data_IF_366202345718
#
_entry.id   IF_366202345718
#
_cell.length_a   1.000
_cell.length_b   1.000
_cell.length_c   1.000
_cell.angle_alpha   90.00
_cell.angle_beta   90.00
_cell.angle_gamma   90.00
#
_symmetry.space_group_name_H-M   'P 1'
#
loop_
_entity.id
_entity.type
_entity.pdbx_description
1 polymer ?
#
# COMPACT_ATOMS: atom_id res chain seq x y z
N UNK A 1 18.21 29.90 -10.41
CA UNK A 1 16.96 29.94 -9.12
C UNK A 1 17.51 29.91 -8.31
N UNK A 2 17.75 31.08 -7.43
CA UNK A 2 18.49 30.72 -5.86
C UNK A 2 17.49 30.61 -5.05
N UNK A 3 18.04 29.78 -4.00
CA UNK A 3 17.27 29.57 -2.87
C UNK A 3 17.58 30.81 -1.89
N UNK A 4 16.23 31.22 -1.47
CA UNK A 4 15.84 32.16 -0.60
C UNK A 4 16.73 31.22 1.14
N UNK A 5 17.70 31.44 1.80
CA UNK A 5 18.10 31.13 2.66
C UNK A 5 17.71 30.39 3.89
N UNK A 6 16.05 30.62 3.97
CA UNK A 6 15.91 29.75 5.48
C UNK A 6 15.25 28.12 4.53
N UNK A 7 15.78 27.81 3.83
CA UNK A 7 15.58 26.02 3.47
C UNK A 7 17.23 25.64 3.16
N UNK A 8 17.42 24.72 3.79
CA UNK A 8 18.78 23.88 3.14
C UNK A 8 17.97 22.52 2.30
N UNK A 9 18.40 22.45 1.02
CA UNK A 9 18.27 21.19 0.52
C UNK A 9 19.30 20.16 0.84
N UNK A 10 18.84 19.14 1.08
CA UNK A 10 19.53 17.62 1.51
C UNK A 10 19.21 16.78 0.54
N UNK A 11 20.34 15.71 0.22
CA UNK A 11 20.10 14.85 -0.44
C UNK A 11 19.59 13.39 0.34
N UNK A 12 18.46 12.72 0.04
CA UNK A 12 18.03 11.59 0.20
C UNK A 12 17.74 10.95 -0.01
N UNK A 13 17.89 9.54 0.45
CA UNK A 13 17.91 8.67 -0.56
C UNK A 13 17.04 7.44 -0.12
N UNK A 14 16.34 6.94 -0.64
CA UNK A 14 15.08 5.95 -0.48
C UNK A 14 15.32 4.89 -0.06
N UNK A 15 14.79 4.22 0.75
CA UNK A 15 14.90 3.03 1.55
C UNK A 15 13.78 2.36 1.36
N UNK A 16 13.84 1.09 0.04
CA UNK A 16 13.35 -0.23 -0.38
C UNK A 16 11.44 0.59 -0.20
N UNK A 17 11.61 1.04 -1.50
CA UNK A 17 9.77 1.68 -1.48
C UNK A 17 8.89 0.81 -1.75
N UNK A 18 9.42 -0.23 -2.76
CA UNK A 18 8.69 -1.26 -3.74
C UNK A 18 8.52 -2.22 -2.70
N UNK A 19 9.24 -2.51 -1.52
CA UNK A 19 8.52 -3.51 -0.58
C UNK A 19 7.72 -3.06 0.36
N UNK A 20 7.68 -1.66 0.45
CA UNK A 20 6.57 -0.35 0.95
C UNK A 20 5.28 -0.81 0.62
N UNK A 21 5.48 -0.81 -0.40
CA UNK A 21 4.40 -0.52 -1.99
C UNK A 21 3.70 -1.87 -1.81
N UNK A 22 4.20 -2.93 -1.76
CA UNK A 22 3.78 -4.81 -1.43
C UNK A 22 2.79 -4.37 -0.05
N UNK A 23 3.58 -4.05 0.78
CA UNK A 23 3.23 -4.67 2.56
C UNK A 23 1.88 -3.61 2.36
N UNK A 24 1.75 -2.29 1.62
CA UNK A 24 0.74 -0.91 1.96
C UNK A 24 -0.31 -1.32 0.62
N UNK A 25 0.09 -2.24 -0.36
CA UNK A 25 -1.10 -2.84 -1.14
C UNK A 25 -1.84 -4.09 -0.13
N UNK A 26 -1.20 -4.94 0.26
CA UNK A 26 -1.48 -5.43 1.00
C UNK A 26 -2.35 -5.63 2.21
N UNK A 27 -2.42 -4.61 2.78
CA UNK A 27 -2.81 -4.23 4.03
C UNK A 27 -4.10 -2.88 3.38
N UNK A 28 -4.18 -2.65 2.32
CA UNK A 28 -5.04 -1.70 2.26
C UNK A 28 -6.39 -2.69 1.29
N UNK A 29 -6.20 -3.81 0.88
CA UNK A 29 -7.08 -4.88 0.62
C UNK A 29 -6.97 -6.49 1.00
N UNK A 30 -6.92 -6.21 2.12
CA UNK A 30 -6.86 -7.40 3.26
C UNK A 30 -7.64 -8.34 3.11
N UNK A 31 -9.14 -8.32 2.46
CA UNK A 31 -10.33 -8.95 2.09
C UNK A 31 -10.03 -9.48 0.42
N UNK A 32 -9.16 -9.20 -0.26
CA UNK A 32 -8.94 -9.31 -1.59
C UNK A 32 -10.40 -8.57 -2.37
N UNK A 33 -9.84 -7.79 -1.59
CA UNK A 33 -11.64 -6.57 -2.79
C UNK A 33 -12.81 -7.27 -2.43
N UNK A 34 -13.28 -8.18 -1.35
CA UNK A 34 -14.65 -8.65 -1.77
C UNK A 34 -15.25 -7.90 -1.37
N UNK A 35 -15.28 -6.58 -0.25
CA UNK A 35 -16.86 -5.87 -0.07
C UNK A 35 -16.67 -5.14 -0.95
N UNK A 36 -15.72 -4.34 -1.79
CA UNK A 36 -16.24 -3.75 -2.97
C UNK A 36 -16.53 -4.16 -3.96
N UNK A 37 -16.35 -5.59 -4.66
CA UNK A 37 -16.90 -6.26 -5.46
C UNK A 37 -18.55 -6.47 -5.01
N UNK A 38 -18.77 -6.79 -4.11
CA UNK A 38 -19.68 -7.02 -3.53
C UNK A 38 -20.95 -5.53 -4.01
N UNK A 39 -20.23 -4.67 -3.12
CA UNK A 39 -21.03 -3.36 -3.61
C UNK A 39 -21.15 -2.93 -5.23
N UNK A 40 -20.10 -3.24 -6.02
CA UNK A 40 -20.60 -2.95 -7.62
C UNK A 40 -21.40 -3.70 -8.05
N UNK A 41 -21.63 -5.20 -7.54
CA UNK A 41 -22.52 -6.01 -8.02
C UNK A 41 -23.57 -5.95 -7.51
N UNK A 42 -24.25 -5.42 -6.06
CA UNK A 42 -25.05 -4.88 -5.43
C UNK A 42 -25.83 -3.49 -6.37
N UNK A 43 -24.96 -2.69 -6.89
CA UNK A 43 -25.04 -1.38 -7.68
C UNK A 43 -25.47 -2.01 -9.45
N UNK A 44 -25.05 -2.86 -9.29
CA UNK A 44 -25.15 -3.57 -11.09
C UNK A 44 -23.78 -2.32 -11.89
N UNK A 45 -22.61 -2.26 -11.12
CA UNK A 45 -22.01 -1.25 -11.42
C UNK A 45 -20.35 -2.26 -11.67
N UNK A 46 -19.62 -2.09 -13.37
CA UNK A 46 -18.30 -2.45 -13.51
C UNK A 46 -17.55 -1.60 -12.87
N UNK A 47 -16.00 -2.20 -12.49
CA UNK A 47 -15.11 -1.42 -11.96
C UNK A 47 -14.39 -0.47 -13.26
N UNK A 48 -14.13 0.65 -12.39
CA UNK A 48 -13.84 1.40 -13.71
C UNK A 48 -12.54 1.05 -13.90
N UNK A 49 -11.30 1.25 -15.13
CA UNK A 49 -10.15 1.01 -15.02
C UNK A 49 -9.06 0.67 -13.79
N UNK A 50 -8.58 1.69 -13.05
CA UNK A 50 -7.63 1.69 -12.00
C UNK A 50 -8.57 0.26 -11.01
N UNK A 51 -9.60 0.71 -10.45
CA UNK A 51 -10.30 -0.35 -9.83
C UNK A 51 -10.03 -1.94 -10.19
N UNK A 52 -10.29 -2.20 -11.78
CA UNK A 52 -9.35 -3.06 -12.22
C UNK A 52 -8.81 -3.19 -11.93
N UNK A 53 -7.52 -2.44 -12.26
CA UNK A 53 -6.38 -2.88 -12.29
C UNK A 53 -5.68 -3.15 -10.62
N UNK A 54 -6.40 -2.64 -9.72
CA UNK A 54 -6.45 -3.20 -8.78
C UNK A 54 -6.38 -4.43 -8.37
N UNK A 55 -7.79 -5.02 -8.74
CA UNK A 55 -8.40 -5.84 -8.44
C UNK A 55 -7.47 -7.21 -9.08
N UNK A 56 -6.73 -6.92 -9.92
CA UNK A 56 -5.47 -8.03 -11.05
C UNK A 56 -4.30 -7.95 -10.31
N UNK A 57 -4.39 -6.92 -9.41
CA UNK A 57 -2.43 -6.98 -8.33
C UNK A 57 -2.33 -8.24 -7.59
N UNK A 58 -1.05 -8.95 -7.77
CA UNK A 58 -0.96 -9.98 -6.90
C UNK A 58 -0.68 -9.64 -5.25
N UNK A 59 -0.52 -8.45 -4.93
CA UNK A 59 -0.66 -8.23 -3.60
C UNK A 59 -2.11 -7.89 -3.08
N UNK A 60 -3.23 -7.93 -3.94
CA UNK A 60 -4.62 -7.72 -3.64
C UNK A 60 -5.52 -9.20 -3.26
N UNK A 61 -5.54 -9.77 -2.43
CA UNK A 61 -5.61 -11.29 -2.49
C UNK A 61 -6.64 -11.23 -0.70
N UNK A 62 -7.71 -12.03 -0.52
CA UNK A 62 -8.27 -12.23 0.61
C UNK A 62 -7.03 -13.31 1.44
N UNK A 63 -6.88 -12.60 2.62
CA UNK A 63 -6.17 -12.96 3.61
C UNK A 63 -6.84 -13.43 5.08
N UNK A 64 -5.89 -14.34 5.76
CA UNK A 64 -6.30 -14.88 7.31
C UNK A 64 -5.97 -14.01 7.98
N UNK A 65 -6.57 -13.88 9.51
CA UNK A 65 -6.51 -12.72 10.63
C UNK A 65 -4.56 -12.91 10.73
N UNK A 66 -4.53 -14.08 10.78
CA UNK A 66 -3.14 -14.70 10.97
C UNK A 66 -1.74 -13.97 10.05
N UNK A 67 -2.29 -13.97 8.72
CA UNK A 67 -1.71 -13.43 7.87
C UNK A 67 -1.53 -11.74 7.66
N UNK A 68 -2.90 -11.30 8.04
CA UNK A 68 -3.14 -9.61 8.38
C UNK A 68 -1.86 -9.46 9.58
N UNK A 69 -2.16 -10.08 10.25
CA UNK A 69 -0.95 -9.76 11.84
C UNK A 69 0.18 -9.59 11.33
N UNK A 70 0.59 -10.74 10.58
CA UNK A 70 2.63 -10.96 9.74
C UNK A 70 2.36 -9.94 9.08
N UNK A 71 1.45 -9.40 8.11
CA UNK A 71 2.05 -7.99 7.67
C UNK A 71 1.98 -7.05 8.87
N UNK A 72 1.46 -6.67 9.37
CA UNK A 72 1.17 -5.63 10.13
C UNK A 72 2.37 -5.57 11.01
N UNK A 73 3.61 -7.02 11.47
CA UNK A 73 4.50 -6.79 12.27
C UNK A 73 5.94 -6.50 11.00
N UNK A 74 5.73 -6.82 9.75
CA UNK A 74 6.33 -6.43 8.66
C UNK A 74 5.93 -4.65 8.35
N UNK A 75 4.87 -4.31 8.27
CA UNK A 75 5.13 -2.86 8.04
C UNK A 75 5.69 -2.34 9.48
N UNK A 76 6.04 -3.10 10.81
CA UNK A 76 6.01 -1.94 11.75
C UNK A 76 7.75 -2.53 11.72
N UNK A 77 8.01 -3.37 11.49
CA UNK A 77 9.53 -3.37 11.17
C UNK A 77 10.27 -2.29 9.94
N UNK A 78 9.33 -2.39 8.99
CA UNK A 78 9.96 -1.70 7.85
C UNK A 78 9.82 -0.11 8.45
N UNK A 79 8.73 0.43 9.38
CA UNK A 79 9.17 1.27 9.46
C UNK A 79 10.22 2.13 10.45
N UNK A 80 10.24 0.71 11.27
CA UNK A 80 11.48 1.31 12.32
C UNK A 80 12.58 1.24 11.38
N UNK A 81 13.41 0.24 10.45
CA UNK A 81 14.22 0.12 9.16
C UNK A 81 14.35 1.94 8.77
N UNK A 82 13.31 2.15 8.31
CA UNK A 82 13.11 3.47 7.25
C UNK A 82 13.22 4.59 8.56
N UNK A 83 13.35 4.80 10.13
CA UNK A 83 13.49 5.39 10.72
C UNK A 83 14.46 5.30 11.29
N UNK A 84 15.29 4.38 11.24
CA UNK A 84 16.52 4.20 11.79
C UNK A 84 17.71 4.95 10.67
N UNK A 85 17.49 4.92 8.97
CA UNK A 85 18.19 5.57 7.97
C UNK A 85 18.28 7.12 8.09
#
# INVERSE_FOLDING_TARGET
MECSGRFQAVDWAPVDHDRCGRISMSLYFEDGCRAIKQVLEEGGESPRPLTSWIFQSEDVKYRTIEEVWDLKAQRNAYRQEYNDH
#
